data_IF_879479660189
#
_entry.id   IF_879479660189
#
_cell.length_a   1.000
_cell.length_b   1.000
_cell.length_c   1.000
_cell.angle_alpha   90.00
_cell.angle_beta   90.00
_cell.angle_gamma   90.00
#
_symmetry.space_group_name_H-M   'P 1'
#
loop_
_entity.id
_entity.type
_entity.pdbx_description
1 polymer ?
#
# COMPACT_ATOMS: atom_id res chain seq x y z
N UNK A 1 -94.44 34.71 13.89
CA UNK A 1 -95.04 34.54 12.80
C UNK A 1 -93.37 35.02 12.33
N UNK A 2 -92.99 34.51 11.59
CA UNK A 2 -91.89 34.73 10.16
C UNK A 2 -90.35 34.90 10.87
N UNK A 3 -89.02 34.35 10.51
CA UNK A 3 -88.71 33.16 9.87
C UNK A 3 -86.91 33.65 9.64
N UNK A 4 -86.35 33.28 10.19
CA UNK A 4 -85.19 32.50 9.16
C UNK A 4 -83.81 33.76 8.91
N UNK A 5 -82.30 33.61 9.16
CA UNK A 5 -81.30 33.00 9.60
C UNK A 5 -80.00 33.17 9.02
N UNK A 6 -79.02 32.71 9.72
CA UNK A 6 -77.21 32.55 9.56
C UNK A 6 -76.82 34.00 8.96
N UNK A 7 -75.35 34.39 8.63
CA UNK A 7 -74.37 33.32 9.68
C UNK A 7 -72.64 33.73 9.72
N UNK A 8 -72.12 33.54 10.60
CA UNK A 8 -70.26 33.41 10.63
C UNK A 8 -69.46 34.18 10.27
N UNK A 9 -68.69 34.94 11.25
CA UNK A 9 -67.83 34.41 11.70
C UNK A 9 -66.58 35.22 11.39
N UNK A 10 -64.75 35.60 12.18
CA UNK A 10 -64.85 35.54 13.17
C UNK A 10 -63.06 36.72 12.81
N UNK A 11 -63.04 37.69 13.79
CA UNK A 11 -62.10 37.15 15.26
C UNK A 11 -60.76 38.09 14.77
N UNK A 12 -60.26 38.56 16.18
CA UNK A 12 -59.69 39.28 16.42
C UNK A 12 -57.74 39.17 16.98
N UNK A 13 -57.00 40.17 16.25
CA UNK A 13 -55.86 39.71 16.65
C UNK A 13 -55.44 40.98 17.04
N UNK A 14 -54.64 41.35 18.50
CA UNK A 14 -54.31 42.33 19.13
C UNK A 14 -52.66 42.04 19.58
N UNK A 15 -51.97 42.96 18.74
CA UNK A 15 -50.54 42.71 19.49
C UNK A 15 -50.18 43.76 20.47
N UNK A 16 -49.47 42.82 21.22
CA UNK A 16 -48.51 43.29 22.21
C UNK A 16 -47.30 42.69 21.96
N UNK A 17 -45.42 43.50 21.98
CA UNK A 17 -44.44 42.74 22.03
C UNK A 17 -43.72 42.99 23.18
N UNK A 18 -42.79 42.07 24.23
CA UNK A 18 -41.81 42.48 24.29
C UNK A 18 -39.99 42.02 24.57
N UNK A 19 -39.67 42.89 24.72
CA UNK A 19 -38.36 43.15 25.27
C UNK A 19 -37.00 41.89 24.76
N UNK A 20 -35.63 42.85 24.40
CA UNK A 20 -34.47 42.28 24.14
C UNK A 20 -33.99 41.51 25.69
N UNK A 21 -33.40 40.20 25.45
CA UNK A 21 -32.55 39.47 26.39
C UNK A 21 -31.73 38.56 25.78
N UNK A 22 -30.18 38.96 25.63
CA UNK A 22 -29.23 37.62 24.38
C UNK A 22 -28.06 37.94 25.94
N UNK A 23 -28.03 36.65 25.90
CA UNK A 23 -27.72 35.45 26.52
C UNK A 23 -26.03 35.43 26.24
N UNK A 24 -24.81 35.30 27.61
CA UNK A 24 -23.67 36.01 27.51
C UNK A 24 -23.30 34.33 26.50
N UNK A 25 -21.96 34.53 25.81
CA UNK A 25 -21.48 33.47 24.89
C UNK A 25 -20.59 32.41 25.26
N UNK A 26 -21.07 31.46 25.64
CA UNK A 26 -20.08 30.60 26.41
C UNK A 26 -19.07 29.98 25.04
N UNK A 27 -17.65 30.22 25.15
CA UNK A 27 -16.80 30.13 23.96
C UNK A 27 -15.78 29.25 24.98
N UNK A 28 -15.61 28.44 25.39
CA UNK A 28 -14.86 26.98 25.98
C UNK A 28 -14.83 25.84 25.49
N UNK A 29 -16.04 25.67 24.36
CA UNK A 29 -16.02 23.87 24.04
C UNK A 29 -15.38 23.73 22.62
N UNK A 30 -14.61 24.51 22.68
CA UNK A 30 -13.18 24.08 21.22
C UNK A 30 -11.67 24.12 21.37
N UNK A 31 -11.48 23.31 22.03
CA UNK A 31 -10.08 23.04 22.69
C UNK A 31 -9.84 21.81 22.93
N UNK A 32 -10.47 21.05 23.22
CA UNK A 32 -10.15 19.61 23.62
C UNK A 32 -10.26 18.39 22.66
N UNK A 33 -10.34 18.37 21.32
CA UNK A 33 -10.41 17.44 20.45
C UNK A 33 -9.31 17.11 19.81
N UNK A 34 -8.38 17.33 19.88
CA UNK A 34 -7.02 17.20 18.86
C UNK A 34 -5.78 16.75 19.96
N UNK A 35 -6.38 15.66 21.14
CA UNK A 35 -5.27 14.88 21.37
C UNK A 35 -5.29 13.24 21.11
N UNK A 36 -5.53 13.07 20.35
CA UNK A 36 -5.82 11.62 19.54
C UNK A 36 -5.30 11.41 18.28
N UNK A 37 -4.37 11.40 17.55
CA UNK A 37 -3.75 11.11 16.26
C UNK A 37 -5.28 10.72 15.73
N UNK A 38 -5.00 11.03 14.46
CA UNK A 38 -6.58 10.60 13.30
C UNK A 38 -5.83 9.37 13.45
N UNK A 39 -6.93 8.51 13.41
CA UNK A 39 -6.60 6.57 13.52
C UNK A 39 -6.36 6.80 11.63
N UNK A 40 -5.17 5.78 11.25
CA UNK A 40 -4.80 5.92 10.15
C UNK A 40 -6.13 5.44 8.86
N UNK A 41 -6.08 5.91 7.76
CA UNK A 41 -7.45 5.23 7.24
C UNK A 41 -6.43 4.34 5.56
N UNK A 42 -6.04 3.84 6.24
CA UNK A 42 -5.89 2.19 5.69
C UNK A 42 -6.39 1.64 3.90
N UNK A 43 -7.78 1.83 4.25
CA UNK A 43 -8.75 1.33 3.80
C UNK A 43 -9.18 2.88 1.97
N UNK A 44 -8.59 3.89 2.54
CA UNK A 44 -8.69 4.57 1.47
C UNK A 44 -7.57 4.16 0.30
N UNK A 45 -6.15 3.42 0.82
CA UNK A 45 -5.59 3.34 -0.06
C UNK A 45 -5.73 2.77 -1.50
N UNK A 46 -7.17 1.90 -1.54
CA UNK A 46 -7.21 1.02 -2.75
C UNK A 46 -6.13 -0.24 -2.96
N UNK A 47 -5.41 -0.39 -1.90
CA UNK A 47 -5.02 -1.70 -1.60
C UNK A 47 -5.76 -2.25 -0.43
N UNK A 48 -5.51 -4.22 -0.85
CA UNK A 48 -6.24 -4.78 -0.01
C UNK A 48 -5.80 -6.66 -0.98
N UNK A 49 -5.66 -7.38 0.22
CA UNK A 49 -5.18 -8.91 -0.47
C UNK A 49 -6.79 -9.79 0.03
N UNK A 50 -6.72 -10.85 -1.05
CA UNK A 50 -7.97 -11.55 -0.97
C UNK A 50 -7.41 -13.06 -0.33
N UNK A 51 -6.43 -13.51 -0.52
CA UNK A 51 -5.68 -14.77 -0.17
C UNK A 51 -6.21 -15.69 -1.68
N UNK A 52 -6.70 -15.42 -2.60
CA UNK A 52 -6.93 -15.92 -3.99
C UNK A 52 -6.06 -15.37 -4.89
N UNK A 53 -5.97 -16.16 -5.73
CA UNK A 53 -5.13 -15.96 -7.01
C UNK A 53 -3.71 -16.93 -6.98
N UNK A 54 -3.03 -15.88 -7.93
CA UNK A 54 -1.17 -16.35 -7.91
C UNK A 54 -0.79 -16.21 -6.36
N UNK A 55 0.27 -17.24 -6.24
CA UNK A 55 0.95 -16.76 -5.28
C UNK A 55 1.71 -15.37 -4.87
N UNK A 56 2.52 -15.51 -5.91
CA UNK A 56 3.16 -14.14 -6.04
C UNK A 56 2.48 -12.55 -5.51
N UNK A 57 1.45 -12.57 -5.87
CA UNK A 57 0.69 -11.32 -5.42
C UNK A 57 0.13 -11.09 -3.96
N UNK A 58 1.22 -11.93 -3.18
CA UNK A 58 1.58 -11.64 -1.66
C UNK A 58 2.85 -10.87 -1.51
N UNK A 59 3.46 -10.97 -2.59
CA UNK A 59 4.73 -9.79 -2.24
C UNK A 59 4.14 -8.57 -2.96
N UNK A 60 3.75 -8.62 -4.49
CA UNK A 60 2.95 -7.35 -4.94
C UNK A 60 2.47 -6.45 -3.67
N UNK A 61 1.73 -7.09 -3.12
CA UNK A 61 0.76 -7.23 -2.20
C UNK A 61 1.65 -6.00 -1.08
N UNK A 62 2.29 -6.52 -0.54
CA UNK A 62 3.53 -5.72 0.37
C UNK A 62 4.25 -4.96 -0.24
N UNK A 63 4.82 -5.13 -1.31
CA UNK A 63 6.12 -4.50 -1.92
C UNK A 63 4.70 -2.70 -1.94
N UNK A 64 3.06 -2.75 -2.35
CA UNK A 64 2.44 -2.02 -2.73
C UNK A 64 2.10 -1.51 -1.48
N UNK A 65 2.37 -1.94 -0.48
CA UNK A 65 1.32 -1.50 1.17
C UNK A 65 2.75 -0.65 1.75
N UNK A 66 3.94 -0.95 1.42
CA UNK A 66 5.27 -0.20 2.20
C UNK A 66 5.43 0.47 1.16
N UNK A 67 5.73 0.88 -0.11
CA UNK A 67 5.78 2.13 -0.84
C UNK A 67 4.36 3.26 -0.25
N UNK A 68 3.26 2.47 -0.01
CA UNK A 68 1.72 3.88 0.55
C UNK A 68 2.39 4.13 1.93
N UNK A 69 2.65 3.21 2.75
CA UNK A 69 2.84 3.93 4.20
C UNK A 69 3.98 4.71 4.32
N UNK A 70 5.51 4.38 3.50
CA UNK A 70 5.84 5.13 3.16
C UNK A 70 6.31 6.63 2.99
N UNK A 71 5.14 6.79 1.86
CA UNK A 71 4.87 7.92 0.44
C UNK A 71 4.03 9.01 1.62
N UNK A 72 3.05 8.13 2.70
CA UNK A 72 2.20 8.88 3.73
C UNK A 72 2.69 9.59 4.65
N UNK A 73 4.08 9.04 5.28
CA UNK A 73 4.78 8.92 6.18
C UNK A 73 3.82 8.17 7.43
N UNK A 74 3.41 7.36 7.65
CA UNK A 74 2.75 6.26 8.19
C UNK A 74 4.19 5.36 9.09
N UNK A 75 3.55 4.87 10.46
CA UNK A 75 4.79 4.26 11.28
C UNK A 75 4.28 2.95 11.08
N UNK A 76 5.13 2.19 11.26
CA UNK A 76 4.95 0.54 11.00
C UNK A 76 3.70 0.02 12.29
N UNK A 77 3.83 0.55 13.37
CA UNK A 77 2.68 0.74 14.31
C UNK A 77 1.26 0.81 13.95
N UNK A 78 1.29 2.07 13.67
CA UNK A 78 0.35 2.90 13.03
C UNK A 78 -0.26 1.64 11.68
N UNK A 79 0.59 1.44 11.11
CA UNK A 79 -0.19 0.70 9.95
C UNK A 79 -0.19 -1.17 10.50
N UNK A 80 0.35 -1.38 11.51
CA UNK A 80 -0.11 -2.60 12.32
C UNK A 80 -1.53 -2.89 12.73
N UNK A 81 -1.50 -1.26 13.37
CA UNK A 81 -2.99 -1.00 14.22
C UNK A 81 -3.91 -1.27 13.34
N UNK A 82 -3.90 -0.66 12.04
CA UNK A 82 -4.69 -0.39 10.95
C UNK A 82 -5.00 -1.79 10.13
N UNK A 83 -4.61 -2.76 10.05
CA UNK A 83 -3.64 -3.40 9.07
C UNK A 83 -4.96 -5.02 8.58
N UNK A 84 -5.82 -5.06 10.09
CA UNK A 84 -6.85 -5.61 9.49
C UNK A 84 -8.31 -5.31 8.14
N UNK A 85 -7.84 -3.80 7.80
CA UNK A 85 -8.61 -3.25 6.63
C UNK A 85 -7.71 -3.63 5.44
N UNK A 86 -6.74 -3.99 5.61
CA UNK A 86 -6.13 -4.79 3.81
C UNK A 86 -6.23 -5.94 3.62
N UNK A 87 -7.27 -6.67 4.68
CA UNK A 87 -7.71 -7.99 4.40
C UNK A 87 -9.03 -8.37 4.20
N UNK A 88 -8.92 -9.32 2.45
CA UNK A 88 -10.71 -9.46 2.50
C UNK A 88 -10.69 -10.89 2.39
N UNK A 89 -11.91 -11.95 2.00
CA UNK A 89 -11.97 -13.16 1.39
C UNK A 89 -11.16 -14.14 2.46
N UNK A 90 -10.59 -14.41 1.94
CA UNK A 90 -9.71 -15.95 2.54
C UNK A 90 -8.45 -15.57 3.48
N UNK A 91 -7.92 -14.39 3.13
CA UNK A 91 -6.74 -13.71 3.61
C UNK A 91 -7.23 -13.08 5.25
N UNK A 92 -8.30 -12.41 5.04
CA UNK A 92 -9.52 -11.66 6.46
C UNK A 92 -9.46 -13.09 7.03
N UNK A 93 -10.01 -14.23 6.66
CA UNK A 93 -9.99 -15.06 7.70
C UNK A 93 -9.03 -15.67 8.45
N UNK A 94 -7.84 -15.76 7.79
CA UNK A 94 -6.35 -16.26 7.62
C UNK A 94 -5.96 -15.26 8.86
N UNK A 95 -5.69 -13.72 8.57
CA UNK A 95 -5.72 -12.77 9.55
C UNK A 95 -6.52 -12.78 10.97
N UNK A 96 -7.43 -13.06 11.07
CA UNK A 96 -8.42 -13.56 12.41
C UNK A 96 -7.83 -14.56 13.06
N UNK A 97 -7.81 -15.99 12.56
CA UNK A 97 -7.19 -16.83 12.75
C UNK A 97 -5.67 -16.83 13.35
N UNK A 98 -4.88 -15.81 12.84
CA UNK A 98 -3.61 -16.28 13.29
C UNK A 98 -3.53 -14.72 14.13
N UNK A 99 -4.37 -13.62 14.35
CA UNK A 99 -4.01 -12.42 15.05
C UNK A 99 -3.12 -12.34 16.27
N UNK A 100 -3.07 -13.59 17.31
CA UNK A 100 -2.16 -13.84 18.49
C UNK A 100 -0.93 -14.04 17.86
N UNK A 101 -0.35 -14.19 16.98
CA UNK A 101 1.19 -14.86 16.55
C UNK A 101 2.08 -14.01 15.99
N UNK A 102 1.30 -12.70 15.54
CA UNK A 102 2.31 -11.20 15.22
C UNK A 102 2.20 -10.41 16.24
N UNK A 103 3.08 -9.56 16.16
CA UNK A 103 3.17 -8.18 17.35
C UNK A 103 3.38 -7.70 16.38
N UNK A 104 3.87 -7.23 15.17
CA UNK A 104 4.17 -5.86 14.56
C UNK A 104 3.86 -6.24 13.02
N UNK A 105 4.21 -4.69 12.28
CA UNK A 105 3.73 -5.40 11.05
C UNK A 105 5.03 -6.21 10.21
N UNK A 106 6.06 -6.14 10.73
CA UNK A 106 7.06 -7.61 10.29
C UNK A 106 7.01 -8.62 10.13
N UNK A 107 6.35 -8.76 11.60
CA UNK A 107 5.94 -10.01 11.99
C UNK A 107 4.75 -10.97 11.19
N UNK A 108 3.61 -9.99 11.00
CA UNK A 108 2.57 -10.36 10.10
C UNK A 108 3.07 -10.05 8.49
N UNK A 109 3.88 -9.94 8.00
CA UNK A 109 4.25 -9.38 6.95
C UNK A 109 5.17 -11.05 6.46
N UNK A 110 6.25 -11.02 7.46
CA UNK A 110 6.62 -12.74 7.43
C UNK A 110 5.96 -13.57 7.63
N UNK A 111 4.60 -13.58 8.14
CA UNK A 111 3.58 -14.87 8.61
C UNK A 111 2.87 -15.05 7.32
N UNK A 112 2.68 -14.00 7.05
CA UNK A 112 1.86 -13.67 5.02
C UNK A 112 2.34 -14.35 4.57
N UNK A 113 3.91 -14.06 4.03
CA UNK A 113 4.84 -14.75 3.18
C UNK A 113 4.80 -16.02 2.98
N UNK A 114 5.38 -16.81 4.59
CA UNK A 114 5.70 -18.13 5.03
C UNK A 114 4.25 -18.85 4.74
N UNK A 115 2.66 -18.21 5.05
CA UNK A 115 1.89 -19.25 4.71
C UNK A 115 1.22 -19.21 2.98
N UNK A 116 1.56 -17.90 2.70
CA UNK A 116 0.85 -18.00 1.34
C UNK A 116 1.74 -18.15 0.04
N UNK A 117 3.38 -18.07 0.10
CA UNK A 117 3.93 -18.93 -0.96
C UNK A 117 4.52 -20.29 -0.39
N UNK A 118 4.69 -20.60 -1.91
CA UNK A 118 5.39 -21.81 -2.05
C UNK A 118 6.57 -22.18 -1.49
N UNK A 119 6.40 -22.92 -1.07
CA UNK A 119 7.94 -23.91 -0.01
C UNK A 119 9.09 -23.52 -0.98
N UNK A 120 8.48 -23.94 -2.40
CA UNK A 120 10.17 -23.56 -3.34
C UNK A 120 10.20 -22.20 -3.72
N UNK A 121 9.52 -21.33 -3.35
CA UNK A 121 9.40 -20.12 -3.82
C UNK A 121 10.76 -18.99 -4.18
N UNK A 122 11.46 -19.72 -2.99
CA UNK A 122 12.88 -18.67 -3.27
C UNK A 122 13.77 -19.42 -3.80
N UNK A 123 13.83 -20.95 -4.16
CA UNK A 123 14.64 -21.49 -4.93
C UNK A 123 14.44 -21.23 -6.47
N UNK A 124 12.73 -21.35 -6.54
CA UNK A 124 12.72 -21.01 -8.03
C UNK A 124 12.55 -19.50 -8.28
N UNK A 125 12.22 -18.77 -7.44
CA UNK A 125 12.92 -17.28 -7.87
C UNK A 125 14.11 -16.86 -8.18
N UNK A 126 14.92 -17.50 -7.41
CA UNK A 126 16.76 -17.38 -8.01
C UNK A 126 16.73 -18.38 -9.51
N UNK A 127 16.20 -19.34 -9.41
CA UNK A 127 16.15 -20.04 -11.03
C UNK A 127 16.06 -19.00 -12.43
N UNK A 128 14.89 -18.44 -11.59
CA UNK A 128 14.16 -17.09 -12.87
C UNK A 128 15.04 -16.10 -12.72
N UNK A 129 15.51 -15.47 -12.15
CA UNK A 129 16.32 -14.38 -12.01
C UNK A 129 17.61 -15.50 -12.85
N UNK A 130 18.21 -16.59 -12.68
CA UNK A 130 19.53 -16.52 -13.30
C UNK A 130 18.86 -16.91 -14.89
N UNK A 131 18.06 -17.14 -15.04
CA UNK A 131 17.79 -17.68 -16.57
C UNK A 131 16.81 -16.65 -17.21
N UNK A 132 16.31 -15.90 -16.66
CA UNK A 132 15.90 -14.20 -17.58
C UNK A 132 16.90 -13.53 -18.58
N UNK A 133 15.89 -13.42 -19.93
CA UNK A 133 16.52 -13.11 -20.50
C UNK A 133 16.31 -11.67 -21.21
N UNK A 134 16.94 -11.16 -21.57
CA UNK A 134 16.83 -9.84 -22.12
C UNK A 134 15.98 -9.87 -23.06
N UNK A 135 14.93 -8.77 -23.93
CA UNK A 135 14.12 -9.35 -24.37
C UNK A 135 14.70 -8.67 -26.37
N UNK A 136 14.43 -9.11 -27.57
CA UNK A 136 15.08 -8.09 -28.45
C UNK A 136 14.36 -6.56 -28.67
N UNK A 137 14.50 -5.58 -28.25
CA UNK A 137 14.56 -4.25 -28.17
C UNK A 137 13.65 -3.86 -27.34
N UNK A 138 14.05 -4.86 -25.79
CA UNK A 138 13.89 -4.03 -24.88
C UNK A 138 14.56 -3.13 -23.90
N UNK A 139 14.50 -2.19 -23.69
CA UNK A 139 15.35 -1.01 -23.11
C UNK A 139 16.13 -1.98 -21.77
N UNK A 140 17.83 -1.59 -22.14
CA UNK A 140 18.35 -2.35 -20.91
C UNK A 140 17.92 -1.79 -19.31
N UNK A 141 18.14 -0.46 -19.60
CA UNK A 141 17.51 0.14 -18.25
C UNK A 141 16.65 -0.47 -17.72
N UNK A 142 15.31 -0.84 -18.46
CA UNK A 142 14.24 -1.32 -17.87
C UNK A 142 14.15 -2.46 -17.73
N UNK A 143 14.97 -3.26 -18.43
CA UNK A 143 15.36 -4.89 -17.73
C UNK A 143 16.39 -4.97 -16.62
N UNK A 144 17.27 -4.05 -16.33
CA UNK A 144 18.41 -4.11 -15.36
C UNK A 144 17.46 -3.68 -14.04
N UNK A 145 16.31 -2.75 -14.38
CA UNK A 145 15.25 -2.32 -13.12
C UNK A 145 14.32 -3.44 -12.68
N UNK A 146 13.89 -4.47 -13.73
CA UNK A 146 13.41 -5.85 -13.71
C UNK A 146 13.79 -6.66 -12.66
N UNK A 147 15.62 -6.97 -13.25
CA UNK A 147 16.35 -7.92 -12.54
C UNK A 147 16.57 -7.38 -11.44
N UNK A 148 16.67 -6.07 -10.66
CA UNK A 148 16.69 -5.92 -9.78
C UNK A 148 15.38 -5.93 -8.50
N UNK A 149 13.87 -5.54 -9.46
CA UNK A 149 12.79 -5.60 -8.75
C UNK A 149 12.61 -7.62 -7.97
N UNK A 150 13.27 -8.15 -9.17
CA UNK A 150 13.16 -9.63 -8.76
C UNK A 150 14.47 -9.92 -7.94
N UNK A 151 15.45 -9.49 -7.82
CA UNK A 151 16.36 -9.57 -6.56
C UNK A 151 16.36 -9.62 -5.24
N UNK A 152 15.20 -7.97 -5.37
CA UNK A 152 14.91 -7.70 -4.09
C UNK A 152 13.91 -8.89 -3.35
N UNK A 153 13.21 -9.69 -3.75
CA UNK A 153 12.37 -10.29 -3.25
C UNK A 153 13.18 -11.77 -2.55
N UNK A 154 14.17 -11.97 -2.72
CA UNK A 154 14.75 -12.86 -2.18
C UNK A 154 15.19 -12.34 -0.79
N UNK A 155 15.13 -13.70 -0.10
CA UNK A 155 15.22 -13.13 1.25
C UNK A 155 16.53 -13.34 1.97
N UNK A 156 17.55 -13.86 1.12
CA UNK A 156 18.68 -13.57 1.20
C UNK A 156 19.22 -12.92 -0.20
N UNK A 157 20.03 -11.20 0.33
CA UNK A 157 20.21 -10.72 -0.60
C UNK A 157 21.36 -10.48 -1.24
N UNK A 158 21.55 -10.99 -2.64
CA UNK A 158 22.68 -11.31 -3.70
C UNK A 158 23.63 -9.43 -3.13
N UNK A 159 24.84 -10.17 -3.40
CA UNK A 159 25.91 -8.85 -3.46
C UNK A 159 26.09 -8.14 -4.69
N UNK A 160 26.52 -7.33 -4.87
CA UNK A 160 25.94 -6.15 -6.05
C UNK A 160 27.12 -6.96 -6.43
N UNK A 161 28.34 -7.47 -6.41
CA UNK A 161 28.90 -8.32 -7.42
C UNK A 161 28.01 -9.59 -8.42
N UNK A 162 27.46 -10.32 -7.35
CA UNK A 162 26.74 -11.47 -7.82
C UNK A 162 25.54 -10.63 -8.86
N UNK A 163 24.76 -9.72 -8.59
CA UNK A 163 23.65 -9.29 -9.15
C UNK A 163 24.38 -8.88 -10.51
N UNK A 164 25.27 -8.11 -10.57
CA UNK A 164 26.08 -7.35 -12.02
C UNK A 164 26.66 -8.89 -13.14
N UNK A 165 27.28 -9.87 -11.78
CA UNK A 165 27.61 -11.55 -12.92
C UNK A 165 26.30 -11.67 -13.37
N UNK A 166 25.35 -11.90 -12.64
CA UNK A 166 24.23 -12.39 -13.19
C UNK A 166 23.18 -11.63 -14.54
N UNK A 167 22.95 -10.76 -14.09
CA UNK A 167 21.95 -9.63 -15.07
C UNK A 167 23.11 -9.51 -16.35
N UNK A 168 24.61 -9.70 -16.67
CA UNK A 168 25.42 -9.24 -17.83
C UNK A 168 25.26 -10.57 -18.72
N UNK A 169 25.12 -12.00 -17.65
CA UNK A 169 24.87 -12.89 -18.48
C UNK A 169 23.60 -13.25 -18.95
N UNK A 170 22.70 -12.21 -18.42
CA UNK A 170 20.91 -12.45 -18.77
C UNK A 170 20.91 -11.18 -20.08
N UNK A 171 22.04 -10.33 -20.02
CA UNK A 171 21.69 -9.39 -21.69
C UNK A 171 22.08 -10.15 -22.48
N UNK A 172 21.37 -9.26 -23.78
CA UNK A 172 21.22 -9.56 -25.30
C UNK A 172 23.00 -9.63 -25.92
N UNK A 173 23.19 -10.72 -26.22
CA UNK A 173 24.82 -11.24 -26.75
C UNK A 173 25.43 -10.10 -27.17
N UNK A 174 24.98 -8.92 -27.70
CA UNK A 174 25.59 -7.51 -28.65
C UNK A 174 26.59 -7.29 -27.30
N UNK A 175 25.89 -6.92 -25.89
CA UNK A 175 26.49 -6.71 -24.87
C UNK A 175 27.86 -7.25 -24.80
N UNK A 176 27.89 -8.51 -24.77
CA UNK A 176 29.17 -9.23 -23.79
C UNK A 176 30.47 -8.93 -24.39
N UNK A 177 30.24 -8.49 -25.63
CA UNK A 177 31.81 -8.02 -26.44
C UNK A 177 31.84 -6.63 -25.99
N UNK A 178 30.85 -5.61 -25.41
CA UNK A 178 31.82 -4.63 -25.19
C UNK A 178 31.88 -4.30 -24.29
N UNK A 179 31.10 -5.39 -22.86
CA UNK A 179 30.98 -5.25 -21.38
C UNK A 179 32.30 -6.64 -21.17
N UNK A 180 32.80 -7.15 -21.77
CA UNK A 180 33.76 -8.19 -21.39
C UNK A 180 35.95 -7.41 -21.37
N UNK A 181 35.66 -6.13 -21.56
CA UNK A 181 36.79 -5.18 -21.80
C UNK A 181 36.94 -4.45 -20.48
N UNK A 182 35.56 -4.01 -19.85
CA UNK A 182 35.93 -3.16 -19.21
C UNK A 182 35.25 -3.49 -17.62
N UNK A 183 35.94 -2.52 -16.75
CA UNK A 183 35.92 -3.25 -15.26
C UNK A 183 34.17 -2.29 -14.31
N UNK A 184 33.59 -3.01 -14.22
CA UNK A 184 32.17 -2.59 -13.69
C UNK A 184 31.96 -2.51 -12.29
N UNK A 185 32.15 -1.75 -11.59
CA UNK A 185 31.80 -1.44 -10.05
C UNK A 185 30.96 -1.54 -9.44
N UNK A 186 29.84 -0.97 -10.07
CA UNK A 186 28.22 -0.95 -9.83
C UNK A 186 27.36 -0.65 -10.61
N UNK A 187 26.30 -1.38 -9.99
CA UNK A 187 25.24 -1.40 -11.25
C UNK A 187 24.82 -0.54 -11.95
N UNK A 188 24.59 1.24 -11.58
CA UNK A 188 24.90 2.23 -11.86
C UNK A 188 26.07 2.05 -13.70
N UNK A 189 26.96 2.18 -12.99
CA UNK A 189 28.16 1.96 -14.30
C UNK A 189 27.78 0.90 -14.92
N UNK A 190 27.91 -0.15 -14.62
CA UNK A 190 26.92 -1.62 -15.45
C UNK A 190 25.99 -0.53 -16.52
N UNK A 191 24.79 0.18 -15.83
CA UNK A 191 23.90 0.74 -16.62
C UNK A 191 24.53 2.28 -17.93
N UNK A 192 25.19 2.33 -16.93
CA UNK A 192 26.11 3.73 -18.43
C UNK A 192 26.75 3.29 -19.50
N UNK A 193 27.39 1.93 -19.00
CA UNK A 193 28.13 1.64 -19.56
C UNK A 193 27.59 0.59 -20.90
N UNK A 194 26.30 0.68 -20.79
CA UNK A 194 24.98 -0.43 -21.88
C UNK A 194 24.26 0.97 -22.95
N UNK A 195 24.12 2.31 -22.08
CA UNK A 195 24.04 2.56 -23.12
C UNK A 195 24.76 3.75 -23.98
N UNK A 196 26.19 3.21 -23.89
CA UNK A 196 26.81 4.06 -24.63
C UNK A 196 27.30 3.17 -26.07
#
# INVERSE_FOLDING_TARGET
MSIKIFSLEGELDSRVNPIATSTPISSVQAANSLLHPKPVQVHEWGVSFSGEGHYDQVISFLDRVECLRVSRGVSEEDLFSASAELFTGHAFTWFMNNRGSFTTWTDLAQKLKFDFLPYSFQTDLLDEIKNHKQKPGESVTMFINTMLGMCSRLDTPLTDSSKIKIIVKCLLPFYHAQLALVDIATIEDLTDKCKR
#
